data_IF_181005939636
#
_entry.id   IF_181005939636
#
_cell.length_a   1.000
_cell.length_b   1.000
_cell.length_c   1.000
_cell.angle_alpha   90.00
_cell.angle_beta   90.00
_cell.angle_gamma   90.00
#
_symmetry.space_group_name_H-M   'P 1'
#
loop_
_entity.id
_entity.type
_entity.pdbx_description
1 polymer ?
#
# COMPACT_ATOMS: atom_id res chain seq x y z
N UNK A 1 25.65 31.81 36.82
CA UNK A 1 24.68 32.75 35.48
C UNK A 1 23.47 31.80 35.02
N UNK A 2 22.89 32.52 35.10
CA UNK A 2 21.89 32.14 33.81
C UNK A 2 21.92 32.01 32.63
N UNK A 3 21.85 31.31 31.61
CA UNK A 3 22.37 31.28 30.31
C UNK A 3 21.01 32.35 30.02
N UNK A 4 21.50 33.07 28.67
CA UNK A 4 21.16 33.75 28.17
C UNK A 4 19.10 33.30 27.59
N UNK A 5 19.48 32.30 26.85
CA UNK A 5 18.40 31.46 26.43
C UNK A 5 17.22 31.26 27.86
N UNK A 6 17.99 31.31 29.38
CA UNK A 6 16.98 31.00 30.03
C UNK A 6 16.52 32.09 30.75
N UNK A 7 16.79 32.67 30.42
CA UNK A 7 16.15 34.79 30.62
C UNK A 7 15.44 34.73 29.55
N UNK A 8 15.97 34.48 28.12
CA UNK A 8 14.61 34.46 27.01
C UNK A 8 13.32 33.61 27.36
N UNK A 9 13.42 32.50 27.76
CA UNK A 9 12.16 32.48 28.06
C UNK A 9 11.43 32.64 29.44
N UNK A 10 12.11 32.83 30.13
CA UNK A 10 11.14 33.59 31.79
C UNK A 10 11.09 35.06 31.27
N UNK A 11 10.96 35.78 30.35
CA UNK A 11 11.00 36.82 29.78
C UNK A 11 9.17 36.80 28.77
N UNK A 12 9.36 35.31 28.56
CA UNK A 12 8.30 35.26 27.12
C UNK A 12 6.85 34.31 28.23
N UNK A 13 7.60 33.45 29.63
CA UNK A 13 6.39 32.89 30.27
C UNK A 13 6.17 34.35 31.35
N UNK A 14 6.77 35.31 31.53
CA UNK A 14 5.92 36.24 32.03
C UNK A 14 4.84 36.98 31.07
N UNK A 15 5.19 37.20 30.06
CA UNK A 15 4.58 38.03 29.22
C UNK A 15 3.33 37.56 29.03
N UNK A 16 3.25 36.11 28.68
CA UNK A 16 2.08 35.28 28.60
C UNK A 16 0.97 35.40 29.38
N UNK A 17 1.55 34.99 31.01
CA UNK A 17 0.94 35.11 31.87
C UNK A 17 0.87 36.79 32.60
N UNK A 18 0.98 37.32 32.42
CA UNK A 18 0.74 39.28 32.16
C UNK A 18 -0.72 39.27 30.91
N UNK A 19 -0.70 38.23 29.68
CA UNK A 19 -1.58 39.02 28.91
C UNK A 19 -2.95 38.87 29.46
N UNK A 20 -4.01 39.27 28.77
CA UNK A 20 -5.23 39.43 28.84
C UNK A 20 -6.01 38.05 28.65
N UNK A 21 -6.97 37.34 29.65
CA UNK A 21 -7.37 35.91 29.46
C UNK A 21 -7.90 35.31 28.60
N UNK A 22 -8.32 36.25 27.17
CA UNK A 22 -8.51 35.63 26.56
C UNK A 22 -7.44 35.47 25.65
N UNK A 23 -6.39 36.03 25.42
CA UNK A 23 -5.40 35.96 24.91
C UNK A 23 -4.30 34.88 25.50
N UNK A 24 -4.36 34.61 26.59
CA UNK A 24 -3.96 33.36 27.29
C UNK A 24 -4.82 32.34 26.55
N UNK A 25 -5.99 32.25 26.89
CA UNK A 25 -6.67 31.01 26.08
C UNK A 25 -5.87 30.38 24.88
N UNK A 26 -6.30 31.84 23.87
CA UNK A 26 -5.88 31.87 22.36
C UNK A 26 -4.36 31.03 22.20
N UNK A 27 -3.45 31.68 23.06
CA UNK A 27 -2.26 30.86 22.92
C UNK A 27 -2.37 29.84 23.31
N UNK A 28 -2.94 29.11 24.53
CA UNK A 28 -3.07 28.09 24.32
C UNK A 28 -3.50 26.73 23.96
N UNK A 29 -4.64 27.27 22.96
CA UNK A 29 -5.36 26.63 22.30
C UNK A 29 -4.32 26.36 21.14
N UNK A 30 -3.88 27.69 20.54
CA UNK A 30 -2.91 27.55 18.99
C UNK A 30 -1.75 26.58 19.82
N UNK A 31 -1.09 26.64 20.63
CA UNK A 31 -0.21 25.58 20.97
C UNK A 31 -0.20 24.76 21.31
N UNK A 32 -1.42 23.91 21.94
CA UNK A 32 -1.72 22.64 21.60
C UNK A 32 -2.40 21.91 20.35
N UNK A 33 -3.16 22.76 19.86
CA UNK A 33 -3.40 22.24 17.88
C UNK A 33 -1.88 22.27 16.85
N UNK A 34 -1.25 23.29 17.22
CA UNK A 34 0.23 22.45 17.05
C UNK A 34 1.60 21.46 17.70
N UNK A 35 1.29 21.58 18.85
CA UNK A 35 1.87 20.02 19.41
C UNK A 35 1.21 18.77 18.89
N UNK A 36 -0.20 19.12 18.94
CA UNK A 36 -1.05 17.92 18.41
C UNK A 36 -0.65 17.52 16.94
N UNK A 37 -0.77 18.44 16.10
CA UNK A 37 0.08 18.23 14.80
C UNK A 37 1.38 17.77 14.34
N UNK A 38 2.44 18.35 15.45
CA UNK A 38 3.40 17.73 15.30
C UNK A 38 3.85 16.51 15.77
N UNK A 39 2.99 15.88 17.26
CA UNK A 39 3.08 14.37 17.56
C UNK A 39 2.77 13.71 16.43
N UNK A 40 1.90 13.60 15.67
CA UNK A 40 1.06 13.36 14.89
C UNK A 40 1.87 13.04 13.80
N UNK A 41 2.52 14.11 13.42
CA UNK A 41 3.69 14.20 12.18
C UNK A 41 5.16 13.44 12.83
N UNK A 42 5.34 13.05 13.59
CA UNK A 42 6.63 11.70 14.11
C UNK A 42 6.03 11.10 14.31
N UNK A 43 4.85 10.55 15.27
CA UNK A 43 4.23 9.42 15.31
C UNK A 43 3.79 8.86 13.93
N UNK A 44 3.50 9.62 12.88
CA UNK A 44 2.66 8.61 11.83
C UNK A 44 3.99 7.97 10.99
N UNK A 45 5.02 8.66 10.71
CA UNK A 45 5.40 8.03 9.73
C UNK A 45 6.26 6.72 10.69
N UNK A 46 6.59 6.33 11.74
CA UNK A 46 6.92 5.12 12.85
C UNK A 46 5.73 4.04 12.17
N UNK A 47 4.34 4.83 12.84
CA UNK A 47 3.01 3.95 12.68
C UNK A 47 3.50 3.18 11.16
N UNK A 48 3.63 3.95 10.00
CA UNK A 48 3.39 3.91 8.71
C UNK A 48 4.37 2.96 8.23
N UNK A 49 5.92 2.81 8.66
CA UNK A 49 7.05 1.97 8.68
C UNK A 49 6.57 0.54 9.00
N UNK A 50 6.22 0.40 10.22
CA UNK A 50 5.78 -0.53 10.98
C UNK A 50 4.68 -1.51 10.59
N UNK A 51 3.49 -0.52 9.83
CA UNK A 51 2.49 -1.36 9.25
C UNK A 51 2.77 -1.77 7.82
N UNK A 52 3.83 -0.87 7.01
CA UNK A 52 4.33 -1.57 5.83
C UNK A 52 5.30 -2.60 6.12
N UNK A 53 5.83 -2.89 7.76
CA UNK A 53 6.59 -4.52 7.37
C UNK A 53 5.58 -5.79 7.56
N UNK A 54 5.09 -4.68 8.41
CA UNK A 54 4.06 -6.17 8.44
C UNK A 54 3.23 -6.60 7.19
N UNK A 55 2.68 -5.87 6.35
CA UNK A 55 1.95 -5.84 5.36
C UNK A 55 2.71 -6.34 4.22
N UNK A 56 4.62 -5.85 4.29
CA UNK A 56 5.10 -6.43 3.42
C UNK A 56 5.06 -8.18 3.30
N UNK A 57 4.72 -8.40 4.58
CA UNK A 57 5.01 -9.86 5.16
C UNK A 57 3.60 -10.73 4.26
N UNK A 58 2.79 -10.39 4.85
CA UNK A 58 1.48 -10.81 4.47
C UNK A 58 0.84 -10.59 3.32
N UNK A 59 0.89 -9.64 2.54
CA UNK A 59 0.29 -9.25 1.62
C UNK A 59 0.83 -9.43 0.44
N UNK A 60 2.10 -9.98 0.13
CA UNK A 60 2.55 -10.97 -1.09
C UNK A 60 2.04 -12.02 -1.11
N UNK A 61 1.53 -12.58 -0.22
CA UNK A 61 0.85 -14.02 0.12
C UNK A 61 0.02 -14.53 -0.33
N UNK A 62 -0.86 -13.37 0.26
CA UNK A 62 -2.39 -13.40 -0.12
C UNK A 62 -2.63 -12.83 -1.50
N UNK A 63 -2.21 -11.97 -2.31
CA UNK A 63 -1.97 -11.42 -3.59
C UNK A 63 -1.52 -12.69 -4.58
N UNK A 64 -0.70 -13.24 -4.13
CA UNK A 64 -0.19 -14.43 -4.51
C UNK A 64 -1.79 -15.74 -5.17
N UNK A 65 -1.75 -15.94 -4.08
CA UNK A 65 -2.90 -16.53 -3.43
C UNK A 65 -4.00 -16.44 -4.54
N UNK A 66 -4.52 -15.05 -4.52
CA UNK A 66 -5.45 -14.12 -5.60
C UNK A 66 -5.48 -14.21 -6.76
N UNK A 67 -4.03 -14.16 -7.51
CA UNK A 67 -3.56 -14.19 -9.23
C UNK A 67 -4.10 -15.87 -9.14
N UNK A 68 -3.52 -16.30 -8.72
CA UNK A 68 -3.50 -17.72 -9.13
C UNK A 68 -5.08 -18.14 -9.31
N UNK A 69 -5.49 -17.97 -8.54
CA UNK A 69 -7.22 -18.10 -8.25
C UNK A 69 -7.97 -16.80 -9.44
N UNK A 70 -7.34 -16.19 -9.78
CA UNK A 70 -7.82 -15.15 -10.85
C UNK A 70 -7.49 -15.76 -12.28
N UNK A 71 -6.65 -16.28 -12.50
CA UNK A 71 -5.89 -16.84 -13.51
C UNK A 71 -6.82 -18.25 -14.25
N UNK A 72 -7.05 -19.27 -12.60
CA UNK A 72 -7.66 -19.98 -13.21
C UNK A 72 -8.63 -19.88 -13.38
N UNK A 73 -9.32 -18.77 -13.08
CA UNK A 73 -10.98 -18.63 -13.84
C UNK A 73 -10.93 -17.82 -15.04
N UNK A 74 -10.00 -17.14 -15.73
CA UNK A 74 -9.31 -16.50 -17.05
C UNK A 74 -9.31 -17.82 -17.74
N UNK A 75 -9.19 -18.84 -17.03
CA UNK A 75 -8.82 -19.96 -18.09
C UNK A 75 -9.65 -20.84 -18.21
N UNK A 76 -10.66 -21.26 -17.03
CA UNK A 76 -11.70 -22.04 -17.20
C UNK A 76 -13.77 -21.56 -17.84
N UNK A 77 -14.07 -22.08 -18.33
CA UNK A 77 -15.89 -21.12 -18.77
C UNK A 77 -16.63 -20.94 -17.56
N UNK A 78 -15.93 -20.60 -16.38
CA UNK A 78 -16.95 -20.56 -14.92
C UNK A 78 -16.81 -19.03 -14.81
N UNK A 79 -18.37 -18.26 -14.53
CA UNK A 79 -18.75 -17.48 -14.56
C UNK A 79 -18.42 -17.09 -13.01
N UNK A 80 -18.09 -17.95 -11.67
CA UNK A 80 -17.86 -17.88 -10.52
C UNK A 80 -17.26 -16.70 -10.19
N UNK A 81 -16.97 -15.81 -9.87
CA UNK A 81 -16.50 -14.86 -9.25
C UNK A 81 -15.88 -15.55 -7.36
N UNK A 82 -15.23 -15.40 -7.12
CA UNK A 82 -14.38 -16.19 -5.79
C UNK A 82 -14.70 -14.97 -4.80
N UNK A 83 -16.13 -15.46 -3.66
CA UNK A 83 -16.24 -14.18 -2.45
C UNK A 83 -14.89 -14.12 -1.59
N UNK A 84 -13.96 -13.47 -1.89
CA UNK A 84 -12.32 -13.04 -1.36
C UNK A 84 -12.96 -12.01 -0.04
N UNK A 85 -14.40 -11.86 0.33
CA UNK A 85 -14.66 -10.66 1.60
C UNK A 85 -15.14 -12.02 2.59
N UNK A 86 -15.97 -13.29 2.20
CA UNK A 86 -15.88 -14.38 2.87
C UNK A 86 -14.95 -15.01 3.22
N UNK A 87 -14.11 -15.55 2.52
CA UNK A 87 -12.85 -16.16 2.42
C UNK A 87 -11.73 -15.78 3.68
N UNK A 88 -11.75 -14.45 3.92
CA UNK A 88 -11.24 -13.32 4.67
C UNK A 88 -11.60 -12.45 5.48
N UNK A 89 -12.58 -13.23 6.27
CA UNK A 89 -13.56 -12.15 7.30
C UNK A 89 -12.54 -11.84 8.36
N UNK A 90 -11.49 -12.00 8.81
CA UNK A 90 -10.57 -11.29 9.46
C UNK A 90 -9.85 -10.19 8.94
N UNK A 91 -9.55 -9.78 7.92
CA UNK A 91 -8.89 -9.23 6.93
C UNK A 91 -10.02 -8.10 7.00
N UNK A 92 -9.51 -6.77 6.99
CA UNK A 92 -10.02 -5.51 6.44
C UNK A 92 -10.47 -5.38 5.29
N UNK A 93 -11.90 -5.33 5.08
CA UNK A 93 -12.53 -5.24 3.26
C UNK A 93 -11.26 -4.11 3.25
N UNK A 94 -10.77 -3.11 3.08
CA UNK A 94 -9.98 -2.15 2.12
C UNK A 94 -9.25 -3.02 1.76
N UNK A 95 -8.11 -3.81 2.75
CA UNK A 95 -6.43 -4.65 2.34
C UNK A 95 -7.34 -5.78 1.62
N UNK A 96 -8.60 -6.06 1.71
CA UNK A 96 -9.01 -7.61 0.50
C UNK A 96 -9.38 -6.84 -0.99
N UNK A 97 -9.80 -5.51 -0.68
CA UNK A 97 -10.06 -4.78 -2.01
C UNK A 97 -9.09 -4.49 -2.55
N UNK A 98 -7.88 -3.96 -2.08
CA UNK A 98 -6.74 -3.50 -2.42
C UNK A 98 -5.59 -4.92 -3.09
N UNK A 99 -5.64 -5.93 -2.65
CA UNK A 99 -5.04 -7.32 -2.69
C UNK A 99 -5.44 -7.69 -4.06
N UNK A 100 -7.07 -7.81 -4.22
CA UNK A 100 -7.87 -8.03 -5.48
C UNK A 100 -7.54 -7.09 -6.46
N UNK A 101 -7.84 -5.52 -6.28
CA UNK A 101 -6.97 -4.66 -7.57
C UNK A 101 -6.08 -5.37 -8.20
N UNK A 102 -4.79 -5.45 -7.16
CA UNK A 102 -3.17 -5.15 -7.69
C UNK A 102 -3.19 -7.11 -7.95
N UNK A 103 -4.32 -7.82 -7.66
CA UNK A 103 -4.18 -9.15 -8.29
C UNK A 103 -4.40 -9.45 -9.99
N UNK A 104 -5.59 -9.06 -9.72
CA UNK A 104 -6.53 -8.13 -11.21
C UNK A 104 -5.94 -7.38 -12.10
N UNK A 105 -5.27 -6.78 -11.85
CA UNK A 105 -3.80 -5.98 -12.77
C UNK A 105 -2.48 -6.78 -13.16
N UNK A 106 -2.56 -7.43 -12.18
CA UNK A 106 -0.89 -8.57 -11.81
C UNK A 106 -1.43 -9.74 -13.45
N UNK A 107 -2.60 -10.01 -12.80
CA UNK A 107 -2.80 -11.02 -13.35
C UNK A 107 -3.32 -10.91 -15.31
N UNK A 108 -3.57 -9.94 -15.62
CA UNK A 108 -3.82 -9.32 -17.15
C UNK A 108 -2.37 -9.01 -17.36
N UNK A 109 -1.35 -8.57 -16.56
CA UNK A 109 -0.04 -8.54 -17.30
C UNK A 109 0.23 -9.96 -17.59
N UNK A 110 0.50 -11.27 -16.97
CA UNK A 110 0.33 -12.27 -16.84
C UNK A 110 -0.19 -12.60 -17.96
N UNK A 111 -1.43 -12.67 -18.20
CA UNK A 111 -2.15 -13.45 -19.72
C UNK A 111 -1.29 -12.72 -20.96
N UNK A 112 -1.22 -10.99 -20.82
CA UNK A 112 -0.70 -10.40 -22.33
C UNK A 112 0.61 -11.01 -22.35
N UNK A 113 1.23 -11.08 -21.43
CA UNK A 113 2.90 -11.10 -21.47
C UNK A 113 2.90 -13.37 -22.09
N UNK A 114 2.21 -14.08 -21.66
CA UNK A 114 1.77 -15.36 -22.08
C UNK A 114 1.27 -15.08 -23.62
N UNK A 115 0.08 -14.61 -24.33
CA UNK A 115 -0.25 -14.29 -25.40
C UNK A 115 0.98 -13.71 -25.87
N UNK A 116 2.04 -13.18 -25.66
CA UNK A 116 3.14 -11.93 -26.34
C UNK A 116 3.91 -13.19 -26.64
N UNK A 117 4.25 -14.19 -25.71
CA UNK A 117 5.13 -14.94 -25.88
C UNK A 117 4.64 -15.97 -26.49
N UNK A 118 3.81 -16.87 -26.91
CA UNK A 118 3.02 -17.42 -27.85
C UNK A 118 2.86 -16.77 -28.96
N UNK A 119 2.68 -15.81 -28.82
CA UNK A 119 2.65 -15.22 -30.45
C UNK A 119 4.44 -14.83 -30.81
N UNK A 120 5.56 -14.88 -30.38
CA UNK A 120 6.29 -14.28 -30.35
C UNK A 120 7.20 -15.86 -30.76
N UNK A 121 6.83 -17.24 -30.20
CA UNK A 121 7.50 -18.71 -30.33
C UNK A 121 6.16 -19.39 -30.58
N UNK A 122 5.51 -19.47 -30.81
CA UNK A 122 4.21 -20.15 -31.40
C UNK A 122 4.53 -20.17 -33.15
N UNK A 123 5.73 -19.19 -33.80
CA UNK A 123 5.68 -18.85 -35.04
C UNK A 123 6.70 -20.03 -35.48
N UNK A 124 7.14 -20.41 -34.44
CA UNK A 124 8.66 -21.57 -34.57
C UNK A 124 8.63 -22.99 -34.68
N UNK A 125 6.75 -23.52 -35.11
CA UNK A 125 6.79 -25.02 -35.39
C UNK A 125 6.00 -25.18 -36.66
N UNK A 126 5.98 -24.71 -37.88
CA UNK A 126 5.17 -25.54 -38.49
C UNK A 126 6.28 -25.56 -40.17
N UNK A 127 7.58 -25.96 -40.03
CA UNK A 127 8.47 -26.04 -41.35
C UNK A 127 9.35 -27.63 -41.15
N UNK A 128 8.04 -28.72 -41.04
CA UNK A 128 9.49 -30.07 -41.09
C UNK A 128 8.20 -30.86 -42.14
N UNK A 129 8.03 -30.80 -42.93
CA UNK A 129 7.57 -32.00 -44.53
C UNK A 129 8.19 -31.08 -45.54
N UNK A 130 9.05 -31.87 -46.23
CA UNK A 130 9.58 -32.90 -46.48
C UNK A 130 10.69 -33.23 -47.42
N UNK A 131 11.84 -33.85 -47.09
CA UNK A 131 12.75 -34.34 -48.17
C UNK A 131 13.04 -35.92 -47.59
N UNK A 132 11.97 -37.21 -47.92
CA UNK A 132 12.38 -38.65 -48.04
C UNK A 132 13.25 -38.08 -48.95
N UNK A 133 14.67 -38.73 -48.73
CA UNK A 133 15.65 -39.00 -49.39
C UNK A 133 14.84 -40.91 -49.62
N UNK A 134 14.99 -41.16 -51.47
CA UNK A 134 15.76 -42.65 -51.33
C UNK A 134 16.10 -42.51 -52.94
N UNK A 135 16.43 -43.35 -52.97
CA UNK A 135 17.27 -43.48 -54.01
C UNK A 135 16.97 -44.24 -55.76
#
# INVERSE_FOLDING_TARGET
MTSLTKLCYKTIAQNIEDAPPMIQEMIVKNTSKHMEKNALKRALPKAIKKTEKKFGEILPDLISEMICDIMRLMTSSSDQTPDYYSKYPNISKHIIKCAITTAEETARILDNLESTAFRLYGQQSCDCQSTDYDY
#
